data_IF_241353334053
#
_entry.id   IF_241353334053
#
_cell.length_a   1.000
_cell.length_b   1.000
_cell.length_c   1.000
_cell.angle_alpha   90.00
_cell.angle_beta   90.00
_cell.angle_gamma   90.00
#
_symmetry.space_group_name_H-M   'P 1'
#
loop_
_entity.id
_entity.type
_entity.pdbx_description
1 polymer ?
#
# COMPACT_ATOMS: atom_id res chain seq x y z
N UNK A 1 7.52 -14.87 -3.30
CA UNK A 1 5.87 -15.28 -3.60
C UNK A 1 4.85 -16.49 -3.20
N UNK A 2 4.26 -16.31 -2.79
CA UNK A 2 3.49 -17.93 -2.34
C UNK A 2 3.15 -18.17 -4.16
N UNK A 3 2.58 -19.89 -4.25
CA UNK A 3 2.92 -20.20 -5.59
C UNK A 3 1.50 -19.72 -6.14
N UNK A 4 0.30 -19.43 -6.18
CA UNK A 4 -0.67 -19.30 -6.53
C UNK A 4 -0.50 -17.50 -7.17
N UNK A 5 -0.08 -16.78 -6.33
CA UNK A 5 0.62 -15.58 -6.31
C UNK A 5 1.68 -15.17 -7.76
N UNK A 6 2.77 -16.15 -7.55
CA UNK A 6 3.58 -16.35 -8.50
C UNK A 6 3.10 -16.97 -10.07
N UNK A 7 2.23 -17.54 -10.20
CA UNK A 7 1.55 -18.31 -11.11
C UNK A 7 0.90 -16.84 -12.00
N UNK A 8 0.07 -15.70 -11.35
CA UNK A 8 -1.20 -15.12 -11.59
C UNK A 8 -0.43 -14.09 -12.18
N UNK A 9 1.44 -13.85 -11.82
CA UNK A 9 2.28 -12.67 -11.98
C UNK A 9 2.42 -13.01 -13.22
N UNK A 10 2.67 -14.71 -13.19
CA UNK A 10 3.20 -14.81 -15.22
C UNK A 10 2.23 -15.61 -16.18
N UNK A 11 0.94 -14.95 -15.74
CA UNK A 11 0.20 -15.05 -17.42
C UNK A 11 0.05 -14.16 -17.99
N UNK A 12 0.84 -12.73 -17.95
CA UNK A 12 1.13 -12.23 -19.12
C UNK A 12 2.20 -12.38 -19.91
N UNK A 13 2.02 -12.32 -21.52
CA UNK A 13 2.97 -12.47 -22.26
C UNK A 13 4.59 -11.81 -22.14
N UNK A 14 4.70 -11.13 -21.40
CA UNK A 14 5.63 -10.38 -20.74
C UNK A 14 5.44 -10.07 -19.61
N UNK A 15 5.93 -10.77 -18.55
CA UNK A 15 6.01 -11.09 -16.85
C UNK A 15 6.90 -10.16 -16.42
N UNK A 16 6.99 -9.46 -15.52
CA UNK A 16 7.44 -8.73 -15.16
C UNK A 16 7.38 -8.79 -13.06
N UNK A 17 8.86 -8.56 -12.81
CA UNK A 17 8.43 -9.04 -10.91
C UNK A 17 7.84 -7.68 -10.72
N UNK A 18 6.93 -7.74 -9.57
CA UNK A 18 5.83 -6.98 -9.30
C UNK A 18 7.04 -6.03 -8.03
N UNK A 19 8.34 -6.17 -7.97
CA UNK A 19 8.80 -6.06 -7.19
C UNK A 19 10.21 -4.80 -7.75
N UNK A 20 11.05 -5.70 -8.60
CA UNK A 20 12.27 -4.61 -9.59
C UNK A 20 12.00 -4.59 -10.66
N UNK A 21 10.74 -4.82 -11.38
CA UNK A 21 10.29 -4.68 -12.58
C UNK A 21 11.34 -5.55 -14.12
N UNK A 22 11.82 -6.50 -13.43
CA UNK A 22 12.87 -7.21 -13.91
C UNK A 22 12.25 -8.16 -14.98
N UNK A 23 12.84 -8.89 -15.71
CA UNK A 23 11.77 -10.49 -16.34
C UNK A 23 11.64 -11.22 -15.51
N UNK A 24 10.51 -11.44 -15.25
CA UNK A 24 9.92 -12.76 -14.64
C UNK A 24 9.94 -14.10 -14.75
N UNK A 25 10.02 -15.24 -14.15
CA UNK A 25 10.79 -16.95 -14.59
C UNK A 25 10.00 -17.54 -13.41
N UNK A 26 9.74 -18.93 -13.67
CA UNK A 26 9.14 -19.28 -12.94
C UNK A 26 9.79 -19.54 -11.59
N UNK A 27 10.73 -19.40 -11.44
CA UNK A 27 11.99 -19.63 -10.09
C UNK A 27 11.71 -21.15 -9.77
N UNK A 28 12.53 -21.11 -8.91
CA UNK A 28 11.95 -22.55 -7.61
C UNK A 28 11.87 -22.36 -6.32
N UNK A 29 11.32 -23.86 -5.80
CA UNK A 29 10.62 -23.32 -4.36
C UNK A 29 11.82 -22.95 -3.68
N UNK A 30 11.66 -22.01 -2.37
CA UNK A 30 12.58 -22.06 -1.81
C UNK A 30 12.18 -22.73 -0.04
N UNK A 31 12.64 -23.97 -0.27
CA UNK A 31 11.90 -25.13 0.80
C UNK A 31 12.86 -24.72 2.35
N UNK A 32 13.87 -23.55 2.21
CA UNK A 32 14.01 -23.17 3.14
C UNK A 32 13.13 -22.29 4.12
N UNK A 33 12.86 -21.10 3.39
CA UNK A 33 11.56 -20.44 3.85
C UNK A 33 10.06 -21.35 4.17
N UNK A 34 9.97 -22.20 3.40
CA UNK A 34 8.66 -22.86 3.82
C UNK A 34 8.75 -23.54 5.01
N UNK A 35 9.82 -24.21 5.20
CA UNK A 35 10.50 -25.09 6.55
C UNK A 35 10.78 -23.41 7.93
N UNK A 36 11.18 -22.51 7.57
CA UNK A 36 10.64 -21.57 8.61
C UNK A 36 9.51 -21.47 8.71
N UNK A 37 8.62 -21.51 7.89
CA UNK A 37 7.31 -21.21 8.30
C UNK A 37 6.45 -21.91 8.72
N UNK A 38 6.98 -23.04 8.69
CA UNK A 38 6.69 -24.43 9.05
C UNK A 38 6.57 -24.04 10.99
N UNK A 39 7.78 -23.93 10.99
CA UNK A 39 8.00 -24.23 12.28
C UNK A 39 8.55 -22.82 13.26
N UNK A 40 8.06 -21.69 12.71
CA UNK A 40 8.01 -20.56 13.20
C UNK A 40 6.57 -20.21 14.46
N UNK A 41 6.55 -20.11 15.35
CA UNK A 41 6.07 -19.80 16.35
C UNK A 41 5.53 -18.30 16.07
N UNK A 42 4.16 -17.79 16.52
CA UNK A 42 3.76 -16.43 16.57
C UNK A 42 2.23 -16.92 17.42
N UNK A 43 1.91 -15.35 17.32
CA UNK A 43 0.45 -15.07 18.43
C UNK A 43 -0.01 -14.18 17.35
N UNK A 44 -1.65 -14.83 17.77
CA UNK A 44 -2.37 -13.66 17.33
C UNK A 44 -2.79 -12.58 17.55
N UNK A 45 -2.71 -11.33 16.87
CA UNK A 45 -2.96 -9.99 17.89
C UNK A 45 -4.37 -9.65 18.12
N UNK A 46 -5.33 -10.47 17.82
CA UNK A 46 -6.32 -10.20 18.14
C UNK A 46 -6.98 -10.81 19.09
N UNK A 47 -6.72 -12.55 19.41
CA UNK A 47 -7.28 -13.36 20.48
C UNK A 47 -5.81 -13.70 21.33
N UNK A 48 -4.92 -13.63 21.21
CA UNK A 48 -3.64 -13.71 22.11
C UNK A 48 -3.20 -15.32 21.92
N UNK A 49 -3.81 -16.07 20.95
CA UNK A 49 -3.03 -17.50 21.36
C UNK A 49 -2.06 -17.78 20.24
N UNK A 50 -1.42 -18.46 20.78
CA UNK A 50 0.25 -18.96 20.35
C UNK A 50 -0.31 -19.85 19.30
N UNK A 51 0.56 -20.24 18.18
CA UNK A 51 0.20 -21.22 16.64
C UNK A 51 1.55 -21.06 15.82
N UNK A 52 1.57 -21.92 14.93
CA UNK A 52 2.77 -22.40 14.29
C UNK A 52 2.50 -21.32 13.04
N UNK A 53 2.81 -20.20 12.24
CA UNK A 53 3.12 -19.11 10.76
C UNK A 53 2.15 -20.33 9.99
N UNK A 54 2.03 -21.34 9.59
CA UNK A 54 1.56 -22.11 9.13
C UNK A 54 0.09 -22.30 9.28
N UNK A 55 -0.09 -22.12 10.37
CA UNK A 55 -1.67 -22.38 10.57
C UNK A 55 -2.17 -20.98 10.72
N UNK A 56 -1.67 -19.70 10.77
CA UNK A 56 -1.96 -18.26 11.47
C UNK A 56 -3.08 -18.48 10.19
N UNK A 57 -2.78 -18.41 8.96
CA UNK A 57 -4.19 -17.91 7.54
C UNK A 57 -5.17 -18.79 8.40
N UNK A 58 -5.46 -20.08 8.20
CA UNK A 58 -6.48 -20.56 8.92
C UNK A 58 -7.39 -20.09 9.72
N UNK A 59 -6.85 -19.77 10.97
CA UNK A 59 -7.10 -18.93 11.97
C UNK A 59 -7.19 -17.73 11.73
N UNK A 60 -6.39 -16.88 10.75
CA UNK A 60 -7.55 -15.69 10.41
C UNK A 60 -8.94 -15.51 10.07
N UNK A 61 -9.03 -16.50 9.51
CA UNK A 61 -10.46 -16.45 8.18
C UNK A 61 -11.70 -16.96 9.53
N UNK A 62 -10.88 -17.38 10.78
CA UNK A 62 -12.38 -17.78 11.72
C UNK A 62 -12.10 -17.10 12.99
N UNK A 63 -11.07 -16.12 13.55
CA UNK A 63 -10.77 -15.42 14.62
C UNK A 63 -11.26 -14.02 14.24
N UNK A 64 -12.72 -14.23 15.24
CA UNK A 64 -13.32 -12.65 15.19
C UNK A 64 -12.79 -11.59 15.72
N UNK A 65 -11.63 -11.70 16.84
CA UNK A 65 -10.81 -10.41 17.28
C UNK A 65 -9.97 -10.72 16.56
N UNK A 66 -9.55 -11.25 15.67
CA UNK A 66 -8.29 -10.67 14.74
C UNK A 66 -9.08 -9.94 13.67
N UNK A 67 -9.92 -10.21 12.68
CA UNK A 67 -11.23 -9.38 12.18
C UNK A 67 -11.14 -8.48 12.19
N UNK A 68 -11.99 -8.05 14.06
CA UNK A 68 -12.05 -6.66 14.82
C UNK A 68 -10.74 -5.84 14.79
N UNK A 69 -9.66 -6.54 15.15
CA UNK A 69 -8.26 -5.83 14.64
C UNK A 69 -7.86 -5.19 13.54
N UNK A 70 -8.30 -6.16 12.51
CA UNK A 70 -7.71 -5.39 11.46
C UNK A 70 -8.61 -4.53 11.30
N UNK A 71 -10.17 -4.37 11.27
CA UNK A 71 -11.29 -3.64 11.05
C UNK A 71 -10.57 -1.99 11.93
N UNK A 72 -10.33 -2.06 13.07
CA UNK A 72 -9.83 -1.22 13.81
C UNK A 72 -8.32 -0.34 12.90
N UNK A 73 -7.76 -0.90 12.55
CA UNK A 73 -6.69 -0.77 11.77
C UNK A 73 -7.07 -0.50 10.57
N UNK A 74 -7.65 -0.55 9.69
CA UNK A 74 -8.40 0.68 8.90
C UNK A 74 -9.04 1.66 9.65
N UNK A 75 -9.71 1.89 10.33
CA UNK A 75 -10.54 2.82 10.25
C UNK A 75 -9.81 4.05 10.89
N UNK A 76 -8.61 3.99 11.88
CA UNK A 76 -7.36 4.32 12.29
C UNK A 76 -6.63 5.22 10.89
N UNK A 77 -6.28 4.44 9.91
CA UNK A 77 -5.72 5.23 8.39
C UNK A 77 -7.17 5.77 7.73
N UNK A 78 -8.23 5.62 7.88
CA UNK A 78 -8.95 6.29 7.12
C UNK A 78 -9.71 7.55 7.80
N UNK A 79 -9.42 7.69 9.15
CA UNK A 79 -9.93 8.89 10.01
C UNK A 79 -9.19 9.86 8.83
N UNK A 80 -10.11 10.89 8.08
CA UNK A 80 -9.88 12.43 7.30
C UNK A 80 -8.92 12.79 8.37
N UNK A 81 -8.38 13.58 7.58
CA UNK A 81 -6.72 14.65 8.53
C UNK A 81 -7.79 15.50 9.23
N UNK A 82 -8.23 15.78 10.63
CA UNK A 82 -9.04 16.54 11.29
C UNK A 82 -8.47 18.11 10.66
N UNK A 83 -9.38 18.35 9.89
CA UNK A 83 -9.39 19.96 9.89
C UNK A 83 -9.57 20.89 10.99
N UNK A 84 -8.22 20.74 11.26
CA UNK A 84 -8.03 21.10 12.89
C UNK A 84 -7.40 22.69 12.43
N UNK A 85 -8.38 23.85 12.36
CA UNK A 85 -7.85 25.26 12.06
C UNK A 85 -6.60 25.50 13.70
N UNK A 86 -5.76 25.47 13.21
CA UNK A 86 -4.24 26.26 13.53
C UNK A 86 -3.44 26.54 12.66
N UNK A 87 -3.42 27.94 13.22
CA UNK A 87 -2.39 29.26 12.61
C UNK A 87 -0.96 28.55 12.37
N UNK A 88 -0.65 27.48 11.72
CA UNK A 88 0.61 26.93 11.36
C UNK A 88 0.95 26.72 9.71
N UNK A 89 1.80 27.74 8.99
CA UNK A 89 2.55 27.85 7.70
C UNK A 89 2.56 26.51 6.86
N UNK A 90 1.06 26.29 6.23
CA UNK A 90 0.79 24.70 5.87
C UNK A 90 2.01 24.17 4.82
N UNK A 91 2.87 23.33 5.25
CA UNK A 91 3.84 22.64 5.07
C UNK A 91 3.36 21.87 3.76
N UNK A 92 2.70 21.29 3.81
CA UNK A 92 2.19 20.79 2.52
C UNK A 92 1.30 21.42 1.57
N UNK A 93 1.83 22.51 1.27
CA UNK A 93 1.42 23.12 0.43
C UNK A 93 2.51 23.29 -1.11
N UNK A 94 1.52 23.23 -2.32
CA UNK A 94 1.96 22.86 -3.83
C UNK A 94 2.04 23.75 -4.06
N UNK A 95 3.40 24.03 -5.08
CA UNK A 95 3.65 25.05 -6.11
C UNK A 95 3.13 25.09 -7.47
N UNK A 96 2.57 25.98 -8.03
CA UNK A 96 2.15 25.60 -9.27
C UNK A 96 3.33 25.53 -10.00
N UNK A 97 3.74 24.57 -11.25
CA UNK A 97 4.71 24.18 -12.38
C UNK A 97 4.68 25.44 -12.80
N UNK A 98 3.83 26.24 -13.74
CA UNK A 98 3.65 26.51 -14.58
C UNK A 98 3.66 27.74 -14.65
N UNK A 99 3.36 28.66 -13.67
CA UNK A 99 3.09 29.65 -13.21
C UNK A 99 4.10 30.45 -11.35
N UNK A 100 3.78 31.48 -10.98
CA UNK A 100 4.11 31.66 -9.61
C UNK A 100 3.30 31.19 -8.70
N UNK A 101 2.13 31.16 -8.76
CA UNK A 101 1.09 30.98 -7.73
C UNK A 101 1.49 29.32 -6.93
N UNK A 102 1.53 29.70 -5.75
CA UNK A 102 1.34 29.01 -5.12
C UNK A 102 0.35 28.84 -3.77
N UNK A 103 0.47 28.11 -2.52
CA UNK A 103 -0.14 27.67 -1.35
C UNK A 103 -1.12 26.66 -1.79
N UNK A 104 -1.00 25.91 -2.77
CA UNK A 104 -2.28 25.04 -3.17
C UNK A 104 -2.36 23.91 -2.25
N UNK A 105 -3.20 23.29 -1.85
CA UNK A 105 -3.38 21.92 -1.61
C UNK A 105 -3.53 21.04 -2.89
N UNK A 106 -3.35 19.86 -2.70
CA UNK A 106 -3.49 18.38 -3.35
C UNK A 106 -4.51 19.02 -4.51
N UNK A 107 -5.76 18.89 -4.21
CA UNK A 107 -6.91 18.71 -4.88
C UNK A 107 -6.76 20.51 -5.89
N UNK A 108 -6.72 21.52 -5.01
CA UNK A 108 -6.86 23.11 -5.50
C UNK A 108 -5.73 22.91 -6.80
N UNK A 109 -3.89 22.56 -6.19
CA UNK A 109 -3.31 22.86 -7.53
C UNK A 109 -3.20 21.59 -8.58
N UNK A 110 -4.47 20.41 -8.49
CA UNK A 110 -4.81 20.39 -9.74
C UNK A 110 -6.21 20.80 -10.80
N UNK A 111 -6.89 21.61 -9.82
CA UNK A 111 -7.51 22.33 -10.53
C UNK A 111 -7.51 23.33 -10.97
N UNK A 112 -6.63 24.38 -10.62
CA UNK A 112 -5.60 25.56 -10.93
C UNK A 112 -4.95 25.31 -12.20
N UNK A 113 -3.83 23.94 -12.20
CA UNK A 113 -3.40 23.37 -13.39
C UNK A 113 -4.63 22.89 -14.21
N UNK A 114 -5.54 22.36 -14.32
CA UNK A 114 -6.63 21.98 -15.26
C UNK A 114 -7.09 23.05 -15.90
N UNK A 115 -7.53 24.24 -15.01
CA UNK A 115 -8.51 25.55 -15.40
C UNK A 115 -7.47 26.02 -15.81
N UNK A 116 -6.44 26.76 -15.84
CA UNK A 116 -5.86 27.98 -16.36
C UNK A 116 -4.09 27.37 -16.98
N UNK A 117 -4.36 26.12 -17.10
CA UNK A 117 -3.13 25.72 -18.13
C UNK A 117 -3.39 24.21 -18.45
N UNK A 118 -4.67 23.56 -18.92
CA UNK A 118 -5.00 22.84 -19.53
C UNK A 118 -4.10 22.84 -21.15
N UNK A 119 -4.24 23.48 -21.99
CA UNK A 119 -3.52 24.04 -22.80
C UNK A 119 -2.05 24.38 -23.20
N UNK A 120 -1.71 24.19 -21.83
CA UNK A 120 -0.08 24.98 -22.11
C UNK A 120 0.64 23.61 -22.01
N UNK A 121 1.86 23.71 -23.19
CA UNK A 121 2.55 22.67 -24.24
C UNK A 121 3.73 22.42 -22.91
N UNK A 122 3.75 23.12 -22.31
CA UNK A 122 5.30 23.45 -21.42
C UNK A 122 5.48 21.96 -20.46
N UNK A 123 6.47 21.21 -20.49
CA UNK A 123 6.71 20.15 -20.06
C UNK A 123 7.24 20.62 -18.73
N UNK A 124 6.40 20.55 -17.53
CA UNK A 124 7.30 20.63 -16.15
C UNK A 124 7.66 19.51 -15.84
N UNK A 125 9.21 19.33 -15.19
CA UNK A 125 9.87 18.75 -14.80
C UNK A 125 9.81 17.58 -13.30
#
# INVERSE_FOLDING_TARGET
FCTPCLQECLKPKKPVCGVCRSTLSPGSRALDLEKQIEMTETTCNGCNKKMYLSKMRSHAASCSKYQNYIMEGVKAVTKEPFHNTRNFPNRFTFPCPYCSEKNFDQEGLVEHCKTLHSMDAKQVV
#
